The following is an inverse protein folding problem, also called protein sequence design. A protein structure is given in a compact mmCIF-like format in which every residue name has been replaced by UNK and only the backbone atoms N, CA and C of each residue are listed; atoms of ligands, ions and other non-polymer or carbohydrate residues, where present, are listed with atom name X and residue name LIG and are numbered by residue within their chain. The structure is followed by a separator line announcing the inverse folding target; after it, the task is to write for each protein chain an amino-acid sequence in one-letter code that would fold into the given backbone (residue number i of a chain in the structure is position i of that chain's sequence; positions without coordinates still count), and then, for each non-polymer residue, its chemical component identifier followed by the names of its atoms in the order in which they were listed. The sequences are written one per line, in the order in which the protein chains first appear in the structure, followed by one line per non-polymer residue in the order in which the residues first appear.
data_IF_628649746383
#
_entry.id   IF_628649746383
#
_cell.length_a   1.000
_cell.length_b   1.000
_cell.length_c   1.000
_cell.angle_alpha   90.00
_cell.angle_beta   90.00
_cell.angle_gamma   90.00
#
_symmetry.space_group_name_H-M   'P 1'
#
loop_
_entity.id
_entity.type
_entity.pdbx_description
1 polymer ?
#
# COMPACT_ATOMS: atom_id res chain seq x y z
N UNK A 1 15.25 -17.05 -1.01
CA UNK A 1 14.09 -15.80 -0.99
C UNK A 1 15.21 -15.15 -2.20
N UNK A 2 13.82 -14.79 -3.17
CA UNK A 2 14.42 -13.35 -4.11
C UNK A 2 14.14 -12.17 -3.31
N UNK A 3 15.23 -11.65 -3.63
CA UNK A 3 15.47 -10.50 -3.01
C UNK A 3 14.00 -9.37 -3.26
N UNK A 4 13.82 -9.84 -4.29
CA UNK A 4 12.07 -9.24 -4.61
C UNK A 4 10.92 -9.06 -3.63
N UNK A 5 11.18 -10.65 -3.06
CA UNK A 5 9.84 -11.47 -2.17
C UNK A 5 10.34 -9.96 -0.35
N UNK A 6 11.72 -9.39 -0.23
CA UNK A 6 11.82 -9.11 0.67
C UNK A 6 11.81 -7.37 0.77
N UNK A 7 11.86 -7.28 -0.76
CA UNK A 7 11.19 -5.53 -1.16
C UNK A 7 9.72 -5.40 -0.97
N UNK A 8 8.80 -6.33 -1.58
CA UNK A 8 7.48 -6.16 -1.41
C UNK A 8 7.19 -6.23 0.96
N UNK A 9 7.48 -6.93 1.28
CA UNK A 9 7.18 -6.66 2.34
C UNK A 9 8.07 -5.61 3.38
N UNK A 10 9.23 -5.03 2.67
CA UNK A 10 9.36 -3.84 3.48
C UNK A 10 8.71 -2.59 2.54
N UNK A 11 8.17 -2.56 1.55
CA UNK A 11 7.26 -1.95 0.94
C UNK A 11 5.65 -1.76 1.49
N UNK A 12 5.23 -2.88 1.66
CA UNK A 12 3.95 -3.11 2.16
C UNK A 12 3.86 -2.24 3.53
N UNK A 13 5.17 -2.38 4.63
CA UNK A 13 5.02 -1.80 5.86
C UNK A 13 4.98 -0.04 5.72
N UNK A 14 5.85 0.05 4.49
CA UNK A 14 6.09 1.47 4.03
C UNK A 14 4.63 2.42 3.44
N UNK A 15 4.01 1.46 2.48
CA UNK A 15 2.89 1.93 2.00
C UNK A 15 1.67 2.05 2.70
N UNK A 16 1.66 1.19 3.73
CA UNK A 16 0.86 1.07 5.16
C UNK A 16 0.86 2.55 6.11
N UNK A 17 1.94 2.86 6.07
CA UNK A 17 2.40 3.77 6.34
C UNK A 17 2.19 5.26 5.88
N UNK A 18 2.29 5.04 4.72
CA UNK A 18 2.24 6.15 3.92
C UNK A 18 0.45 6.68 3.71
N UNK A 19 -0.28 5.32 3.95
CA UNK A 19 -1.33 5.45 3.88
C UNK A 19 -1.95 6.19 4.95
N UNK A 20 -1.33 5.87 6.19
CA UNK A 20 -1.85 6.02 7.29
C UNK A 20 -2.23 7.99 7.36
N UNK A 21 -1.62 8.91 6.45
CA UNK A 21 -1.58 9.90 6.35
C UNK A 21 -2.68 10.88 5.91
N UNK A 22 -3.40 9.84 4.96
CA UNK A 22 -4.45 10.45 4.21
C UNK A 22 -5.53 9.86 5.49
N UNK A 23 -6.37 11.47 4.85
CA UNK A 23 -7.68 11.88 5.58
C UNK A 23 -8.75 11.21 5.41
N UNK A 24 -8.93 10.01 5.43
CA UNK A 24 -9.75 8.92 4.91
C UNK A 24 -11.83 9.25 4.53
N UNK A 25 -11.90 10.10 5.87
CA UNK A 25 -13.20 10.38 6.25
C UNK A 25 -13.48 11.81 5.38
N UNK A 26 -12.82 12.70 5.01
CA UNK A 26 -13.40 13.29 3.77
C UNK A 26 -13.37 12.67 2.22
N UNK A 27 -13.17 10.77 2.57
CA UNK A 27 -13.07 10.83 1.22
C UNK A 27 -14.29 9.44 0.99
N UNK A 28 -14.67 8.62 2.11
CA UNK A 28 -15.10 7.71 2.20
C UNK A 28 -17.09 8.48 2.35
N UNK A 29 -18.02 7.47 2.32
CA UNK A 29 -19.02 7.78 2.47
C UNK A 29 -19.44 7.63 4.01
N UNK A 30 -20.17 8.23 4.71
CA UNK A 30 -20.90 8.12 6.46
C UNK A 30 -20.87 6.77 6.51
N UNK A 31 -20.71 6.31 7.82
CA UNK A 31 -21.50 4.79 8.06
C UNK A 31 -20.26 3.80 7.42
N UNK A 32 -19.26 3.68 6.71
CA UNK A 32 -18.83 2.68 5.73
C UNK A 32 -16.95 2.23 6.91
N UNK A 33 -17.02 2.63 7.89
CA UNK A 33 -15.89 2.05 7.83
C UNK A 33 -15.29 0.76 7.67
N UNK A 34 -15.92 -0.35 7.67
CA UNK A 34 -15.18 -1.68 6.64
C UNK A 34 -14.64 -1.36 5.44
N UNK A 35 -15.98 -0.46 4.33
CA UNK A 35 -15.14 -0.33 3.10
C UNK A 35 -14.10 0.62 2.95
N UNK A 36 -13.78 1.35 4.01
CA UNK A 36 -12.71 2.60 4.37
C UNK A 36 -11.69 1.24 4.82
N UNK A 37 -11.79 0.65 5.71
CA UNK A 37 -10.42 -0.16 5.86
C UNK A 37 -10.16 -0.99 5.14
N UNK A 38 -10.88 -1.80 4.04
CA UNK A 38 -10.39 -2.48 2.57
C UNK A 38 -9.84 -1.75 2.11
N UNK A 39 -10.27 -0.57 1.66
CA UNK A 39 -9.51 0.43 0.80
C UNK A 39 -8.50 0.49 1.46
N UNK A 40 -8.09 0.98 2.43
CA UNK A 40 -6.84 0.96 2.32
C UNK A 40 -5.95 -0.28 2.52
N UNK A 41 -6.26 -1.24 2.54
CA UNK A 41 -5.58 -2.75 2.64
C UNK A 41 -5.75 -2.69 1.12
N UNK A 42 -6.13 -2.71 0.11
CA UNK A 42 -6.11 -3.28 -1.05
C UNK A 42 -4.64 -1.86 -1.81
N UNK A 43 -5.37 -0.90 -0.97
CA UNK A 43 -4.27 0.33 -1.81
C UNK A 43 -2.84 -0.20 -1.22
N UNK A 44 -2.79 -0.51 0.29
CA UNK A 44 -1.52 -1.04 0.59
C UNK A 44 -0.42 -1.95 -0.16
N UNK A 45 -1.71 -3.44 -0.52
CA UNK A 45 -0.95 -3.94 -1.43
C UNK A 45 -0.66 -3.92 -2.95
N UNK A 46 -1.73 -2.90 -3.39
CA UNK A 46 -1.35 -2.19 -4.34
C UNK A 46 -0.33 -1.61 -4.34
N UNK A 47 0.24 -0.61 -3.98
CA UNK A 47 1.00 0.30 -4.20
C UNK A 47 2.56 -0.42 -3.49
N UNK A 48 2.81 -1.25 -2.79
CA UNK A 48 3.66 -2.11 -2.46
C UNK A 48 4.00 -2.61 -3.78
N UNK A 49 3.08 -3.35 -4.49
CA UNK A 49 3.54 -3.78 -5.62
C UNK A 49 4.07 -2.86 -6.55
N UNK A 50 3.60 -1.91 -6.98
CA UNK A 50 3.96 -1.06 -7.95
C UNK A 50 5.78 -0.28 -7.38
N UNK A 51 5.30 0.35 -6.31
CA UNK A 51 6.92 0.47 -5.87
C UNK A 51 8.13 -0.47 -6.04
N UNK A 52 7.99 -1.81 -5.33
CA UNK A 52 8.31 -2.70 -5.51
C UNK A 52 8.96 -3.29 -6.77
N UNK A 53 7.95 -3.31 -7.86
CA UNK A 53 8.44 -3.63 -9.72
C UNK A 53 9.39 -2.38 -10.03
N UNK A 54 8.88 -0.95 -9.54
CA UNK A 54 9.75 0.12 -10.07
C UNK A 54 10.87 0.53 -9.63
N UNK A 55 10.92 -0.30 -8.07
CA UNK A 55 12.91 -0.56 -7.95
C UNK A 55 13.37 -1.86 -8.65
N UNK A 56 12.37 -2.53 -8.57
CA UNK A 56 13.42 -3.51 -9.52
C UNK A 56 14.05 -3.67 -10.99
N UNK A 57 13.01 -3.10 -11.84
CA UNK A 57 12.93 -2.26 -13.20
C UNK A 57 14.06 -1.23 -13.04
N UNK A 58 14.38 -0.44 -11.88
CA UNK A 58 15.25 0.59 -12.19
C UNK A 58 16.36 -0.12 -11.81
N UNK A 59 16.73 -1.19 -11.25
CA UNK A 59 17.70 -2.20 -11.02
C UNK A 59 18.38 -3.10 -11.82
N UNK A 60 17.08 -3.54 -13.44
CA UNK A 60 17.88 -4.16 -14.26
C UNK A 60 17.90 -3.46 -15.04
#
# INVERSE_FOLDING_TARGET
MNYKTLLYAINLLLSMVALSGINFDKFMKRNKPIEARMLVIIFGIATSYLVTNFITDFMS
#
